data_IF_486339084516
#
_entry.id   IF_486339084516
#
_cell.length_a   1.000
_cell.length_b   1.000
_cell.length_c   1.000
_cell.angle_alpha   90.00
_cell.angle_beta   90.00
_cell.angle_gamma   90.00
#
_symmetry.space_group_name_H-M   'P 1'
#
loop_
_entity.id
_entity.type
_entity.pdbx_description
1 polymer ?
#
# COMPACT_ATOMS: atom_id res chain seq x y z
N UNK A 1 -28.29 -24.00 3.73
CA UNK A 1 -27.96 -22.88 4.46
C UNK A 1 -26.50 -22.48 4.17
N UNK A 2 -26.78 -21.12 3.56
CA UNK A 2 -25.68 -20.83 2.44
C UNK A 2 -25.19 -19.54 2.96
N UNK A 3 -26.34 -18.57 3.66
CA UNK A 3 -25.80 -17.11 3.71
C UNK A 3 -24.84 -17.06 4.93
N UNK A 4 -24.49 -18.16 6.12
CA UNK A 4 -23.43 -18.05 7.11
C UNK A 4 -21.93 -17.98 6.68
N UNK A 5 -21.70 -18.87 5.28
CA UNK A 5 -20.13 -18.98 4.37
C UNK A 5 -20.03 -17.35 4.56
N UNK A 6 -21.05 -16.67 3.39
CA UNK A 6 -20.15 -15.35 2.90
C UNK A 6 -19.28 -14.22 3.79
N UNK A 7 -20.75 -14.36 4.90
CA UNK A 7 -20.17 -12.93 6.35
C UNK A 7 -19.05 -12.92 6.81
N UNK A 8 -18.76 -14.66 7.16
CA UNK A 8 -16.96 -14.98 7.78
C UNK A 8 -15.95 -15.07 6.74
N UNK A 9 -16.60 -14.95 5.29
CA UNK A 9 -15.54 -14.65 4.46
C UNK A 9 -14.96 -13.20 4.49
N UNK A 10 -15.88 -12.79 4.22
CA UNK A 10 -15.77 -10.64 4.02
C UNK A 10 -15.12 -10.07 5.39
N UNK A 11 -15.29 -10.61 6.36
CA UNK A 11 -14.12 -10.10 7.52
C UNK A 11 -12.88 -10.63 7.02
N UNK A 12 -12.89 -12.01 7.01
CA UNK A 12 -11.42 -12.16 6.85
C UNK A 12 -10.58 -11.87 6.04
N UNK A 13 -11.34 -11.14 4.85
CA UNK A 13 -11.20 -10.73 3.36
C UNK A 13 -10.35 -9.39 3.42
N UNK A 14 -11.25 -8.50 4.32
CA UNK A 14 -10.58 -7.28 5.08
C UNK A 14 -9.51 -7.71 6.08
N UNK A 15 -9.43 -7.99 6.79
CA UNK A 15 -8.28 -8.39 7.74
C UNK A 15 -7.17 -9.04 6.73
N UNK A 16 -7.13 -9.58 5.58
CA UNK A 16 -5.89 -10.10 4.66
C UNK A 16 -4.98 -8.93 4.37
N UNK A 17 -6.47 -8.24 3.36
CA UNK A 17 -5.82 -6.93 2.71
C UNK A 17 -5.23 -6.04 3.37
N UNK A 18 -5.99 -5.95 4.79
CA UNK A 18 -5.10 -4.76 5.85
C UNK A 18 -3.61 -5.28 6.27
N UNK A 19 -3.92 -6.58 6.18
CA UNK A 19 -1.98 -7.77 5.90
C UNK A 19 -1.60 -7.41 5.02
N UNK A 20 -2.19 -7.33 3.74
CA UNK A 20 -1.13 -6.97 2.79
C UNK A 20 -0.82 -5.89 2.42
N UNK A 21 -1.31 -4.85 2.95
CA UNK A 21 -1.17 -3.30 2.95
C UNK A 21 -0.04 -3.17 4.18
N UNK A 22 -0.15 -3.42 5.03
CA UNK A 22 1.08 -3.14 6.51
C UNK A 22 2.28 -3.56 5.77
N UNK A 23 2.10 -4.96 5.13
CA UNK A 23 3.24 -6.00 4.76
C UNK A 23 3.71 -4.63 3.70
N UNK A 24 3.33 -4.15 2.89
CA UNK A 24 3.97 -3.21 1.43
C UNK A 24 4.07 -2.56 2.36
N UNK A 25 3.50 -1.60 2.98
CA UNK A 25 3.77 -0.36 3.90
C UNK A 25 5.57 -0.49 4.46
N UNK A 26 5.98 -1.72 5.19
CA UNK A 26 6.84 -2.22 5.50
C UNK A 26 8.00 -2.17 4.82
N UNK A 27 7.85 -3.06 3.94
CA UNK A 27 8.51 -3.20 2.36
C UNK A 27 8.80 -1.24 1.93
N UNK A 28 7.77 -0.73 1.44
CA UNK A 28 8.41 0.79 1.32
C UNK A 28 9.32 1.52 2.60
N UNK A 29 8.81 1.19 3.52
CA UNK A 29 10.05 2.06 4.44
C UNK A 29 11.11 1.41 4.57
N UNK A 30 11.36 -0.05 4.16
CA UNK A 30 12.94 -1.17 4.42
C UNK A 30 13.44 -0.15 2.99
N UNK A 31 12.91 -0.22 1.99
CA UNK A 31 13.16 0.76 0.66
C UNK A 31 13.68 1.98 0.60
N UNK A 32 12.70 2.89 1.22
CA UNK A 32 13.82 3.87 2.21
C UNK A 32 14.67 4.24 2.74
N UNK A 33 15.24 3.03 4.05
CA UNK A 33 15.99 2.83 4.84
C UNK A 33 17.31 2.89 3.92
N UNK A 34 17.53 1.77 3.06
CA UNK A 34 18.20 1.65 2.01
C UNK A 34 18.84 2.97 0.99
N UNK A 35 17.37 3.14 0.10
CA UNK A 35 17.74 3.79 -1.12
C UNK A 35 17.77 5.22 -0.39
N UNK A 36 17.91 5.95 0.52
CA UNK A 36 17.05 7.28 1.08
C UNK A 36 16.58 7.90 0.56
N UNK A 37 15.50 7.00 -0.56
CA UNK A 37 13.70 8.25 -1.07
C UNK A 37 13.06 6.84 -1.08
N UNK A 38 11.49 7.51 -1.12
CA UNK A 38 10.65 6.61 -1.55
C UNK A 38 10.20 6.44 -2.97
N UNK A 39 9.74 4.90 -3.27
CA UNK A 39 9.58 5.06 -4.63
C UNK A 39 8.51 5.96 -5.33
N UNK A 40 8.92 6.39 -6.71
CA UNK A 40 8.15 7.48 -7.59
C UNK A 40 7.57 6.81 -8.03
N UNK A 41 7.32 7.31 -9.62
CA UNK A 41 6.57 7.50 -10.56
C UNK A 41 6.31 5.57 -10.81
N UNK A 42 7.01 4.29 -10.72
CA UNK A 42 7.21 3.57 -11.20
C UNK A 42 6.42 2.36 -9.56
N UNK A 43 6.50 2.99 -8.74
CA UNK A 43 5.51 2.70 -7.42
C UNK A 43 6.22 1.75 -6.75
N UNK A 44 5.25 0.63 -6.47
CA UNK A 44 5.71 -1.10 -5.72
C UNK A 44 6.62 -1.62 -6.75
N UNK A 45 6.84 -1.41 -8.54
CA UNK A 45 7.46 -1.86 -9.27
C UNK A 45 9.20 -1.70 -8.91
N UNK A 46 9.50 -0.34 -8.25
CA UNK A 46 10.94 0.30 -7.59
C UNK A 46 11.07 -1.15 -6.44
N UNK A 47 10.07 -1.57 -6.05
CA UNK A 47 10.35 -2.85 -4.87
C UNK A 47 11.23 -3.92 -5.19
N UNK A 48 10.65 -4.34 -6.50
CA UNK A 48 10.82 -5.49 -7.29
C UNK A 48 12.12 -5.74 -8.48
N UNK A 49 12.23 -4.42 -9.00
CA UNK A 49 13.23 -4.16 -10.52
C UNK A 49 14.32 -3.26 -9.30
N UNK A 50 15.32 -3.85 -9.88
CA UNK A 50 16.92 -3.37 -10.25
C UNK A 50 16.47 -2.01 -10.44
N UNK A 51 17.75 -1.03 -10.12
CA UNK A 51 17.67 0.48 -10.78
C UNK A 51 18.83 0.33 -11.54
N UNK A 52 18.72 0.87 -12.77
CA UNK A 52 19.96 1.06 -13.62
C UNK A 52 21.35 1.47 -12.85
N UNK A 53 21.03 2.88 -12.15
CA UNK A 53 22.12 3.36 -11.82
C UNK A 53 23.05 2.45 -10.38
N UNK A 54 24.37 2.50 -11.09
CA UNK A 54 25.51 1.12 -10.26
C UNK A 54 25.76 1.51 -8.53
N UNK A 55 25.41 2.68 -8.04
CA UNK A 55 25.61 3.35 -7.09
C UNK A 55 23.83 2.61 -5.81
N UNK A 56 22.96 2.96 -6.80
CA UNK A 56 21.61 2.46 -6.17
C UNK A 56 21.36 0.83 -6.36
N UNK A 57 21.95 0.58 -7.20
CA UNK A 57 21.94 -0.81 -7.68
C UNK A 57 22.92 -1.73 -6.67
N UNK A 58 23.73 -1.25 -5.78
CA UNK A 58 24.47 -1.78 -4.38
C UNK A 58 23.89 -1.54 -3.57
N UNK A 59 22.86 -0.71 -2.99
CA UNK A 59 22.05 -0.81 -1.92
C UNK A 59 20.62 -1.42 -1.76
N UNK A 60 20.21 -1.13 -3.50
CA UNK A 60 18.84 -2.13 -3.86
C UNK A 60 18.79 -3.68 -3.07
N UNK A 61 17.59 -4.08 -3.12
CA UNK A 61 17.58 -5.18 -2.49
C UNK A 61 15.83 -5.97 -2.81
N UNK A 62 15.79 -6.77 -3.75
CA UNK A 62 14.19 -7.58 -3.45
C UNK A 62 13.58 -7.42 -2.24
N UNK A 63 12.54 -6.68 -2.24
CA UNK A 63 11.87 -6.58 -1.01
C UNK A 63 10.44 -7.14 -1.41
N UNK A 64 10.02 -7.32 -2.86
CA UNK A 64 8.65 -8.06 -3.19
C UNK A 64 9.53 -8.63 -3.77
N UNK A 65 8.21 -10.16 -4.59
CA UNK A 65 8.58 -10.73 -5.05
C UNK A 65 7.90 -10.64 -6.25
N UNK A 66 6.46 -10.06 -6.17
CA UNK A 66 5.42 -9.47 -6.75
C UNK A 66 4.87 -8.38 -6.06
N UNK A 67 3.82 -7.70 -6.92
CA UNK A 67 2.40 -6.62 -6.39
C UNK A 67 1.96 -8.10 -5.53
N UNK A 68 1.61 -7.29 -3.90
CA UNK A 68 0.74 -8.17 -3.71
C UNK A 68 -1.14 -7.97 -4.11
N UNK A 69 -1.36 -8.82 -4.75
CA UNK A 69 -2.57 -8.99 -4.58
C UNK A 69 -3.89 -9.39 -4.00
N UNK A 70 -4.95 -7.98 -3.61
CA UNK A 70 -5.85 -8.48 -2.70
C UNK A 70 -6.49 -9.55 -2.54
N UNK A 71 -7.58 -9.71 -1.61
CA UNK A 71 -8.40 -11.05 -1.61
C UNK A 71 -9.49 -11.50 -2.84
N UNK A 72 -9.68 -9.66 -3.11
CA UNK A 72 -10.32 -9.62 -4.42
C UNK A 72 -10.10 -9.39 -5.72
N UNK A 73 -8.59 -9.86 -5.56
CA UNK A 73 -7.88 -10.16 -7.15
C UNK A 73 -7.14 -9.14 -7.55
N UNK A 74 -7.35 -7.96 -7.33
CA UNK A 74 -6.71 -6.27 -7.19
C UNK A 74 -5.40 -6.38 -7.14
N UNK A 75 -4.81 -5.71 -7.29
CA UNK A 75 -3.03 -5.03 -6.89
C UNK A 75 -3.36 -4.38 -6.04
N UNK A 76 -2.63 -3.67 -5.19
CA UNK A 76 -2.67 -2.89 -4.23
C UNK A 76 -1.80 -1.82 -4.90
N UNK A 77 -2.92 -0.66 -4.82
CA UNK A 77 -2.32 0.82 -5.46
C UNK A 77 -1.21 1.45 -3.87
N UNK A 78 -0.56 2.00 -4.82
CA UNK A 78 0.65 2.92 -4.22
C UNK A 78 0.43 4.46 -4.86
N UNK A 79 0.86 5.27 -4.33
CA UNK A 79 0.47 6.85 -4.83
C UNK A 79 1.63 7.68 -4.12
N UNK A 80 2.70 7.99 -4.35
CA UNK A 80 3.35 9.04 -3.89
C UNK A 80 2.56 10.46 -3.26
N UNK A 81 2.94 10.75 -2.24
CA UNK A 81 2.47 11.93 -1.78
C UNK A 81 3.39 13.23 -1.34
N UNK A 82 3.31 14.40 -1.61
CA UNK A 82 3.85 15.19 -1.31
C UNK A 82 3.77 15.53 0.36
N UNK A 83 4.42 15.75 1.20
CA UNK A 83 3.81 15.71 2.51
C UNK A 83 4.50 17.22 2.73
N UNK A 84 3.13 18.32 2.88
CA UNK A 84 3.37 19.68 3.18
C UNK A 84 3.67 20.02 4.40
N UNK A 85 3.94 21.46 4.67
CA UNK A 85 4.13 21.99 6.08
C UNK A 85 3.01 21.95 6.92
N UNK A 86 1.96 22.17 6.57
CA UNK A 86 0.39 21.65 7.00
C UNK A 86 -0.05 20.25 7.34
N UNK A 87 0.81 19.38 7.29
CA UNK A 87 0.17 18.04 7.49
C UNK A 87 1.60 17.16 7.92
N UNK A 88 2.39 17.86 8.63
CA UNK A 88 4.00 17.04 9.38
C UNK A 88 3.67 15.44 10.23
N UNK A 89 2.64 15.00 10.15
CA UNK A 89 2.69 13.64 10.03
C UNK A 89 2.21 12.70 8.87
N UNK A 90 1.87 13.27 7.88
CA UNK A 90 1.48 12.46 6.86
C UNK A 90 2.77 11.79 6.21
N UNK A 91 2.30 10.69 5.69
CA UNK A 91 2.94 9.45 5.87
C UNK A 91 3.20 10.37 4.26
N UNK A 92 4.81 10.71 3.34
CA UNK A 92 5.11 10.92 2.11
C UNK A 92 4.53 10.12 0.72
N UNK A 93 3.26 8.67 1.02
CA UNK A 93 3.14 8.01 0.06
C UNK A 93 1.75 7.20 0.88
N UNK A 94 0.82 6.99 -0.12
CA UNK A 94 -0.40 6.04 0.61
C UNK A 94 -0.35 5.16 -0.59
N UNK A 95 -1.25 3.63 0.39
CA UNK A 95 -0.78 2.26 0.00
C UNK A 95 -2.53 1.82 0.48
N UNK A 96 -3.22 1.29 -0.80
CA UNK A 96 -4.46 0.46 -0.16
C UNK A 96 -5.13 -0.31 -1.09
N UNK A 97 -5.91 -1.06 -0.79
CA UNK A 97 -6.53 -1.87 -1.66
C UNK A 97 -7.97 -1.35 -2.28
N UNK A 98 -8.34 -1.76 -2.89
CA UNK A 98 -9.96 -0.84 -3.96
C UNK A 98 -11.38 -1.88 -3.14
N UNK A 99 -11.39 -2.70 -1.91
CA UNK A 99 -11.91 -3.76 -1.59
C UNK A 99 -12.68 -4.48 -2.42
N UNK A 100 -13.63 -5.10 -1.98
CA UNK A 100 -14.56 -5.76 -3.11
C UNK A 100 -15.15 -5.60 -4.39
N UNK A 101 -15.25 -4.36 -4.08
CA UNK A 101 -16.14 -3.85 -5.01
C UNK A 101 -15.27 -2.82 -6.43
N UNK A 102 -14.15 -2.89 -5.80
CA UNK A 102 -12.72 -3.30 -6.92
C UNK A 102 -12.92 -1.42 -7.17
N UNK A 103 -13.60 -0.43 -7.20
CA UNK A 103 -13.21 1.07 -7.11
C UNK A 103 -12.61 1.44 -6.53
N UNK A 104 -12.20 2.24 -6.96
CA UNK A 104 -11.27 3.55 -5.66
C UNK A 104 -12.13 4.23 -5.55
N UNK A 105 -11.72 4.96 -4.38
CA UNK A 105 -12.29 6.13 -3.90
C UNK A 105 -13.76 5.42 -2.96
N UNK A 106 -13.98 4.19 -2.99
CA UNK A 106 -14.92 4.07 -1.77
C UNK A 106 -14.77 3.80 -0.60
N UNK A 107 -15.98 3.64 0.05
CA UNK A 107 -16.12 3.34 1.64
C UNK A 107 -15.08 1.93 2.11
N UNK A 108 -15.14 1.20 1.35
CA UNK A 108 -14.70 -0.36 1.24
C UNK A 108 -12.95 -0.23 1.32
N UNK A 109 -12.85 0.94 0.50
CA UNK A 109 -11.38 1.36 0.10
C UNK A 109 -9.96 0.51 1.91
N UNK A 110 -9.80 0.15 1.81
CA UNK A 110 -8.61 -0.15 2.73
C UNK A 110 -7.37 0.53 3.11
N UNK A 111 -7.28 1.52 3.56
CA UNK A 111 -6.17 2.36 3.46
C UNK A 111 -4.98 2.49 4.37
N UNK A 112 -3.63 2.65 4.28
CA UNK A 112 -2.40 2.49 4.77
C UNK A 112 -3.22 4.44 5.86
N UNK A 113 -3.36 5.18 5.52
CA UNK A 113 -3.07 6.38 6.40
C UNK A 113 -4.86 6.48 6.81
N UNK A 114 -4.69 7.48 7.34
CA UNK A 114 -6.22 7.90 8.41
C UNK A 114 -6.39 9.25 7.33
N UNK A 115 -7.10 9.95 7.04
CA UNK A 115 -7.60 10.90 6.03
C UNK A 115 -8.39 11.71 7.49
N UNK A 116 -7.21 12.60 7.74
CA UNK A 116 -7.19 13.71 8.95
C UNK A 116 -7.94 14.81 8.32
N UNK A 117 -8.82 14.86 7.67
CA UNK A 117 -10.08 15.38 7.01
C UNK A 117 -11.31 14.98 7.70
N UNK A 118 -11.57 13.84 8.26
CA UNK A 118 -13.16 13.86 8.40
C UNK A 118 -13.32 13.33 9.74
N UNK A 119 -12.87 14.07 10.94
CA UNK A 119 -13.40 14.41 12.03
C UNK A 119 -13.92 15.79 12.41
N UNK A 120 -15.44 16.42 11.95
CA UNK A 120 -16.20 16.25 13.21
C UNK A 120 -15.99 16.85 13.66
N UNK A 121 -16.45 17.88 14.22
CA UNK A 121 -16.70 19.11 14.98
C UNK A 121 -17.16 20.17 14.59
#
# INVERSE_FOLDING_TARGET
>A
SVVVYSRVWEGANKDMAKIMVDDTVQAVEMFQTRMNRYPGEDGLKELMEKPDDEKEAKRWHLLLEQIPVDPWGEELKYEKMEVTDDQPTAKPYHIWSTGPDKEDGTDDDIKSWTDDGSSGG
#
